data_IF_816080151020
#
_entry.id   IF_816080151020
#
_cell.length_a   1.000
_cell.length_b   1.000
_cell.length_c   1.000
_cell.angle_alpha   90.00
_cell.angle_beta   90.00
_cell.angle_gamma   90.00
#
_symmetry.space_group_name_H-M   'P 1'
#
loop_
_entity.id
_entity.type
_entity.pdbx_description
1 polymer ?
#
# COMPACT_ATOMS: atom_id res chain seq x y z
N UNK A 1 10.53 11.67 2.62
CA UNK A 1 11.35 12.87 1.47
C UNK A 1 10.70 11.63 -0.07
N UNK A 2 11.21 10.79 -0.01
CA UNK A 2 11.29 9.60 -1.23
C UNK A 2 9.39 9.59 -2.00
N UNK A 3 8.87 9.70 -1.12
CA UNK A 3 7.81 9.26 -1.32
C UNK A 3 6.61 10.44 -1.99
N UNK A 4 7.41 11.53 -2.17
CA UNK A 4 6.66 12.84 -2.20
C UNK A 4 7.30 13.32 -3.93
N UNK A 5 8.48 12.80 -3.89
CA UNK A 5 9.71 12.77 -4.95
C UNK A 5 9.02 11.95 -6.03
N UNK A 6 7.70 10.81 -5.71
CA UNK A 6 7.60 10.02 -6.53
C UNK A 6 5.92 10.23 -6.91
N UNK A 7 5.28 10.73 -6.16
CA UNK A 7 4.30 11.14 -6.39
C UNK A 7 4.18 12.63 -7.67
N UNK A 8 5.41 13.41 -7.32
CA UNK A 8 4.86 14.64 -8.08
C UNK A 8 6.09 14.21 -9.36
N UNK A 9 6.72 13.13 -9.48
CA UNK A 9 7.05 12.75 -10.99
C UNK A 9 6.07 12.06 -11.91
N UNK A 10 4.88 10.79 -11.32
CA UNK A 10 3.63 10.70 -11.53
C UNK A 10 2.89 11.61 -12.52
N UNK A 11 2.78 12.86 -11.50
CA UNK A 11 1.58 14.00 -11.43
C UNK A 11 2.76 14.44 -12.98
N UNK A 12 3.82 15.15 -12.85
CA UNK A 12 4.65 15.79 -13.90
C UNK A 12 3.92 14.46 -15.43
N UNK A 13 4.54 12.94 -15.31
CA UNK A 13 3.93 12.29 -16.30
C UNK A 13 2.76 12.30 -17.27
N UNK A 14 1.79 12.16 -15.86
CA UNK A 14 0.18 12.60 -16.52
C UNK A 14 0.13 13.92 -17.06
N UNK A 15 0.56 14.54 -16.66
CA UNK A 15 0.16 16.08 -17.53
C UNK A 15 0.88 16.08 -19.02
N UNK A 16 2.27 15.62 -18.83
CA UNK A 16 3.18 15.46 -20.12
C UNK A 16 2.14 14.74 -20.95
N UNK A 17 2.04 13.33 -20.53
CA UNK A 17 1.00 12.59 -21.23
C UNK A 17 -0.38 13.02 -21.89
N UNK A 18 -0.99 13.59 -20.80
CA UNK A 18 -2.70 14.56 -21.15
C UNK A 18 -2.40 15.67 -22.43
N UNK A 19 -1.16 16.24 -22.42
CA UNK A 19 -0.86 17.50 -23.25
C UNK A 19 -0.39 16.84 -24.79
N UNK A 20 0.36 15.66 -24.43
CA UNK A 20 0.62 14.28 -25.96
C UNK A 20 -0.64 14.16 -26.51
N UNK A 21 -0.59 14.38 -27.98
CA UNK A 21 -1.59 13.95 -29.28
C UNK A 21 -1.88 12.37 -29.41
N UNK A 22 -1.03 11.40 -28.35
CA UNK A 22 -1.22 10.23 -28.26
C UNK A 22 -2.33 9.79 -27.67
N UNK A 23 -3.28 9.46 -28.33
CA UNK A 23 -4.04 8.71 -27.29
C UNK A 23 -3.69 7.45 -26.47
N UNK A 24 -2.67 6.80 -26.55
CA UNK A 24 -2.48 5.95 -25.93
C UNK A 24 -1.78 5.94 -24.39
N UNK A 25 -1.06 7.16 -24.95
CA UNK A 25 -0.41 8.22 -23.36
C UNK A 25 -1.30 8.43 -22.78
N UNK A 26 -2.49 8.88 -23.15
CA UNK A 26 -3.84 9.10 -22.13
C UNK A 26 -4.01 7.89 -21.83
N UNK A 27 -4.94 6.97 -22.37
CA UNK A 27 -5.30 5.74 -21.93
C UNK A 27 -4.08 5.13 -20.45
N UNK A 28 -3.08 4.95 -21.13
CA UNK A 28 -1.99 4.41 -20.41
C UNK A 28 -1.74 5.46 -19.06
N UNK A 29 -2.24 6.42 -19.02
CA UNK A 29 -2.01 7.21 -17.55
C UNK A 29 -3.41 6.85 -16.80
N UNK A 30 -4.45 6.88 -17.24
CA UNK A 30 -5.67 6.12 -16.65
C UNK A 30 -5.57 4.89 -16.00
N UNK A 31 -4.46 3.73 -16.74
CA UNK A 31 -3.89 2.57 -16.08
C UNK A 31 -2.18 2.57 -14.95
N UNK A 32 -2.07 4.01 -14.84
CA UNK A 32 -1.28 3.90 -13.61
C UNK A 32 -2.33 4.84 -12.62
N UNK A 33 -2.91 5.45 -12.72
CA UNK A 33 -3.99 5.93 -11.80
C UNK A 33 -5.09 5.04 -10.85
N UNK A 34 -5.20 4.31 -11.78
CA UNK A 34 -6.40 3.30 -11.32
C UNK A 34 -5.59 2.38 -10.20
N UNK A 35 -4.74 1.20 -10.79
CA UNK A 35 -4.15 0.75 -9.46
C UNK A 35 -3.64 1.29 -8.48
N UNK A 36 -3.22 2.73 -8.58
CA UNK A 36 -2.72 3.27 -7.32
C UNK A 36 -3.47 3.45 -6.26
N UNK A 37 -4.48 4.09 -6.76
CA UNK A 37 -6.29 4.32 -6.17
C UNK A 37 -6.48 3.17 -5.71
N UNK A 38 -6.68 1.93 -6.37
CA UNK A 38 -6.92 0.92 -5.42
C UNK A 38 -5.91 0.23 -4.54
N UNK A 39 -4.47 0.44 -4.55
CA UNK A 39 -3.13 0.34 -3.21
C UNK A 39 -3.78 1.26 -2.38
N UNK A 40 -4.09 3.00 -2.71
CA UNK A 40 -4.35 3.67 -1.71
C UNK A 40 -5.62 3.83 -0.88
N UNK A 41 -6.81 3.22 -1.45
CA UNK A 41 -7.99 2.77 -0.94
C UNK A 41 -7.58 1.66 -0.11
N UNK A 42 -7.27 0.54 -0.32
CA UNK A 42 -6.96 -0.67 0.11
C UNK A 42 -5.88 -0.28 1.51
N UNK A 43 -5.04 0.23 1.41
CA UNK A 43 -4.43 1.17 2.86
C UNK A 43 -5.57 1.67 3.72
N UNK A 44 -5.81 2.68 3.32
CA UNK A 44 -6.62 3.20 4.09
C UNK A 44 -8.00 2.73 4.52
N UNK A 45 -8.35 1.56 3.87
CA UNK A 45 -9.21 0.83 4.59
C UNK A 45 -8.71 0.41 5.76
N UNK A 46 -8.13 -0.53 5.39
CA UNK A 46 -7.06 -1.14 6.49
C UNK A 46 -6.63 -0.81 7.55
N UNK A 47 -5.96 1.01 7.77
CA UNK A 47 -5.50 1.66 8.46
C UNK A 47 -6.77 1.81 9.37
N UNK A 48 -8.18 2.51 8.76
CA UNK A 48 -9.10 2.64 9.03
C UNK A 48 -9.96 1.76 10.27
N UNK A 49 -10.08 0.26 9.41
CA UNK A 49 -10.47 -0.66 10.45
C UNK A 49 -9.57 -0.79 11.58
N UNK A 50 -7.97 -1.12 11.07
CA UNK A 50 -7.32 -0.92 12.53
C UNK A 50 -7.15 0.31 13.43
N UNK A 51 -8.06 1.23 13.48
CA UNK A 51 -7.75 2.16 14.39
C UNK A 51 -9.15 2.06 15.18
N UNK A 52 -9.95 1.60 14.31
CA UNK A 52 -11.21 1.47 15.01
C UNK A 52 -11.54 -0.29 16.24
N UNK A 53 -10.20 -0.57 15.78
CA UNK A 53 -10.18 -2.30 16.64
C UNK A 53 -8.97 -1.66 17.86
N UNK A 54 -9.44 -1.72 18.67
CA UNK A 54 -8.86 -1.08 20.07
C UNK A 54 -7.50 -2.37 20.29
N UNK A 55 -6.56 -2.84 19.11
CA UNK A 55 -5.37 -3.20 19.09
C UNK A 55 -5.29 -4.51 19.05
N UNK A 56 -4.55 -5.08 19.22
CA UNK A 56 -3.84 -6.77 18.58
C UNK A 56 -5.10 -7.59 19.78
N UNK A 57 -4.97 -7.36 20.77
CA UNK A 57 -6.03 -8.45 21.42
C UNK A 57 -7.45 -8.44 20.68
N UNK A 58 -8.06 -7.33 20.44
CA UNK A 58 -9.54 -7.28 20.02
C UNK A 58 -9.49 -7.94 18.78
N UNK A 59 -8.36 -7.72 17.95
CA UNK A 59 -8.16 -8.24 16.33
C UNK A 59 -7.91 -10.02 16.50
N UNK A 60 -7.26 -10.56 17.83
CA UNK A 60 -7.07 -11.72 17.80
C UNK A 60 -7.83 -12.04 19.42
N UNK A 61 -8.50 -12.27 19.73
CA UNK A 61 -9.09 -12.60 21.43
C UNK A 61 -8.68 -14.32 21.55
N UNK A 62 -8.85 -14.89 20.89
CA UNK A 62 -8.09 -16.40 20.82
C UNK A 62 -6.92 -16.44 21.42
N UNK A 63 -6.29 -15.52 21.37
CA UNK A 63 -4.45 -16.25 20.79
C UNK A 63 -4.04 -15.06 22.41
N UNK A 64 -4.81 -13.52 22.32
CA UNK A 64 -3.93 -12.38 23.54
C UNK A 64 -4.79 -12.87 24.32
N UNK A 65 -6.31 -13.14 24.76
CA UNK A 65 -7.30 -13.10 25.77
C UNK A 65 -7.79 -11.72 25.52
N UNK A 66 -8.72 -11.58 24.74
CA UNK A 66 -9.73 -10.21 25.21
C UNK A 66 -10.75 -10.35 26.38
N UNK A 67 -11.03 -9.38 27.48
CA UNK A 67 -11.93 -9.62 28.38
C UNK A 67 -12.14 -8.07 28.86
N UNK A 68 -13.42 -7.73 27.97
CA UNK A 68 -14.31 -6.58 28.75
C UNK A 68 -14.65 -6.59 30.04
N UNK A 69 -14.96 -5.35 30.76
CA UNK A 69 -13.92 -4.79 31.39
C UNK A 69 -13.96 -4.93 33.20
N UNK A 70 -12.73 -4.72 33.66
CA UNK A 70 -12.70 -4.01 34.97
C UNK A 70 -11.58 -4.65 36.23
N UNK A 71 -11.20 -5.85 36.06
CA UNK A 71 -10.18 -6.19 37.02
C UNK A 71 -8.84 -7.39 36.43
N UNK A 72 -8.39 -7.46 35.86
CA UNK A 72 -7.25 -8.02 35.19
C UNK A 72 -6.44 -7.07 34.48
N UNK A 73 -5.02 -6.54 35.33
CA UNK A 73 -3.95 -6.74 34.78
C UNK A 73 -3.68 -7.68 33.53
N UNK A 74 -3.56 -7.41 32.68
CA UNK A 74 -3.63 -8.94 31.53
C UNK A 74 -2.41 -8.89 31.87
N UNK A 75 -1.67 -10.03 32.00
CA UNK A 75 -0.88 -10.77 32.24
C UNK A 75 0.79 -10.54 31.74
N UNK A 76 0.86 -10.22 30.32
CA UNK A 76 1.67 -10.40 29.11
C UNK A 76 1.65 -8.65 28.63
N UNK A 77 2.22 -8.08 27.98
CA UNK A 77 2.06 -7.30 27.30
C UNK A 77 1.99 -7.50 25.69
N UNK A 78 1.32 -6.82 24.56
CA UNK A 78 1.18 -7.07 23.66
C UNK A 78 1.67 -6.03 22.72
N UNK A 79 2.35 -6.30 21.82
CA UNK A 79 2.98 -5.09 21.11
C UNK A 79 2.56 -5.28 19.76
N UNK A 80 2.34 -3.79 19.17
CA UNK A 80 1.35 -3.52 17.50
C UNK A 80 2.37 -3.10 17.18
N UNK A 81 2.85 -4.14 16.34
CA UNK A 81 4.20 -3.19 15.15
C UNK A 81 3.67 -2.90 13.78
N UNK A 82 4.04 -1.81 13.15
CA UNK A 82 3.61 -1.95 11.75
C UNK A 82 4.45 -2.30 10.65
N UNK A 83 4.12 -3.38 9.45
CA UNK A 83 4.72 -4.11 8.83
C UNK A 83 4.82 -3.82 7.91
N UNK A 84 6.38 -3.84 6.93
CA UNK A 84 6.11 -4.26 5.34
C UNK A 84 5.83 -5.45 5.06
N UNK A 85 6.42 -6.50 5.44
CA UNK A 85 6.04 -7.54 5.05
C UNK A 85 5.28 -8.92 6.15
N UNK A 86 4.44 -9.43 6.04
CA UNK A 86 3.14 -8.78 5.16
C UNK A 86 2.91 -7.41 5.40
N UNK A 87 2.11 -6.63 4.63
CA UNK A 87 1.77 -5.41 4.61
C UNK A 87 0.77 -5.06 5.69
N UNK A 88 1.00 -4.66 6.71
CA UNK A 88 0.25 -4.17 8.11
C UNK A 88 0.75 -4.50 9.46
N UNK A 89 -0.02 -4.97 10.22
CA UNK A 89 0.48 -5.28 11.39
C UNK A 89 0.78 -6.60 11.82
N UNK A 90 1.87 -6.20 12.74
CA UNK A 90 2.09 -7.55 13.48
C UNK A 90 1.94 -7.47 15.16
N UNK A 91 1.33 -8.35 15.28
CA UNK A 91 1.08 -8.70 16.89
C UNK A 91 2.12 -9.16 17.89
N UNK A 92 2.81 -9.44 18.85
CA UNK A 92 3.55 -9.88 18.95
C UNK A 92 3.29 -10.24 20.81
N UNK A 93 3.46 -11.06 20.99
CA UNK A 93 2.56 -11.66 22.83
C UNK A 93 2.95 -12.68 23.00
N UNK A 94 2.40 -13.35 24.48
CA UNK A 94 2.33 -14.37 24.80
C UNK A 94 1.10 -14.68 24.90
N UNK A 95 0.76 -16.40 23.92
CA UNK A 95 -0.51 -16.99 24.69
C UNK A 95 -1.08 -16.70 25.92
N UNK A 96 -2.47 -16.35 26.20
CA UNK A 96 -3.13 -15.88 27.70
C UNK A 96 -3.17 -17.41 28.21
N UNK A 97 -3.32 -18.46 26.99
CA UNK A 97 -3.45 -19.90 27.85
C UNK A 97 -2.20 -20.65 28.32
N UNK A 98 -1.16 -20.45 27.29
CA UNK A 98 -0.22 -21.66 26.84
C UNK A 98 1.13 -20.91 27.46
N UNK A 99 1.11 -19.73 27.70
CA UNK A 99 2.59 -18.48 27.66
C UNK A 99 2.94 -18.70 26.78
N UNK A 100 3.17 -19.22 25.49
CA UNK A 100 3.93 -19.44 24.22
C UNK A 100 4.18 -18.07 23.71
N UNK A 101 5.01 -17.92 23.27
CA UNK A 101 5.24 -16.47 21.97
C UNK A 101 4.55 -17.00 20.84
N UNK A 102 3.72 -15.54 20.59
CA UNK A 102 2.68 -15.66 19.04
C UNK A 102 3.11 -14.83 18.43
N UNK A 103 3.48 -15.34 17.11
CA UNK A 103 3.31 -13.69 16.29
C UNK A 103 2.32 -13.93 15.54
N UNK A 104 1.37 -12.92 15.26
CA UNK A 104 0.32 -12.72 14.11
C UNK A 104 0.44 -11.62 13.36
N UNK A 105 0.29 -11.81 12.13
CA UNK A 105 0.04 -11.19 10.96
C UNK A 105 -1.21 -10.98 9.84
N UNK A 106 -1.52 -9.44 10.46
CA UNK A 106 -2.74 -8.85 9.59
C UNK A 106 -3.01 -8.69 8.51
N UNK A 107 -1.43 -8.33 7.67
CA UNK A 107 -1.43 -7.49 6.48
C UNK A 107 -1.26 -8.79 5.20
N UNK A 108 -1.38 -9.80 5.39
CA UNK A 108 -1.03 -10.74 4.57
C UNK A 108 -2.22 -10.63 2.87
N UNK A 109 -3.67 -10.10 3.02
CA UNK A 109 -4.96 -10.02 1.99
C UNK A 109 -4.40 -8.63 1.94
N UNK A 110 -3.76 -7.64 2.33
CA UNK A 110 -3.54 -6.16 1.81
C UNK A 110 -2.48 -6.25 1.06
N UNK A 111 -1.41 -7.46 1.13
CA UNK A 111 -0.01 -7.18 0.47
C UNK A 111 -0.61 -7.65 -0.64
N UNK A 112 -1.35 -8.99 -0.60
CA UNK A 112 -1.53 -9.48 -2.35
C UNK A 112 -2.29 -8.79 -3.06
N UNK A 113 -3.34 -8.11 -2.33
CA UNK A 113 -4.22 -6.63 -3.34
C UNK A 113 -2.91 -5.30 -3.87
N UNK A 114 -2.14 -4.89 -2.60
CA UNK A 114 -1.48 -3.76 -3.00
C UNK A 114 -0.03 -3.97 -3.91
N UNK A 115 0.23 -5.14 -3.68
CA UNK A 115 1.63 -5.09 -4.41
C UNK A 115 1.83 -5.77 -6.10
N UNK A 116 0.37 -6.47 -6.15
CA UNK A 116 0.45 -6.08 -7.83
C UNK A 116 -0.23 -4.99 -8.28
N UNK A 117 -1.27 -4.23 -7.33
CA UNK A 117 -1.49 -3.09 -7.98
C UNK A 117 -0.22 -2.19 -8.23
N UNK A 118 0.41 -1.99 -7.16
CA UNK A 118 1.59 -1.18 -7.60
C UNK A 118 2.41 -1.73 -8.59
N UNK A 119 2.64 -2.61 -8.76
CA UNK A 119 3.54 -3.34 -10.07
C UNK A 119 2.29 -3.13 -11.22
N UNK A 120 1.72 -3.02 -11.61
CA UNK A 120 0.80 -2.63 -12.89
C UNK A 120 0.76 -0.88 -13.14
N UNK A 121 0.56 -0.49 -12.00
CA UNK A 121 1.18 1.02 -11.92
C UNK A 121 2.04 1.17 -12.05
N UNK A 122 3.51 0.93 -12.28
CA UNK A 122 4.88 0.92 -12.36
C UNK A 122 4.84 0.24 -13.75
N UNK A 123 4.99 -0.76 -14.36
CA UNK A 123 4.95 -1.08 -15.79
C UNK A 123 3.76 0.02 -16.63
N UNK A 124 2.77 0.25 -15.91
CA UNK A 124 2.31 1.55 -16.94
C UNK A 124 2.79 2.39 -17.17
N UNK A 125 3.51 3.11 -15.76
CA UNK A 125 3.97 4.52 -16.31
C UNK A 125 5.36 4.31 -16.96
N UNK A 126 6.10 3.27 -16.92
CA UNK A 126 7.21 2.45 -17.73
C UNK A 126 7.00 2.97 -19.11
N UNK A 127 5.51 2.74 -19.56
CA UNK A 127 5.06 2.59 -20.78
C UNK A 127 5.25 4.23 -21.33
N UNK A 128 4.50 4.76 -20.59
CA UNK A 128 3.78 6.11 -20.76
C UNK A 128 5.38 6.72 -20.91
N UNK A 129 5.99 6.79 -20.18
CA UNK A 129 7.57 7.37 -20.06
C UNK A 129 8.55 6.88 -21.47
N UNK A 130 8.19 5.78 -21.91
CA UNK A 130 9.40 5.24 -22.64
C UNK A 130 8.73 5.96 -24.14
N UNK A 131 6.96 5.93 -24.38
CA UNK A 131 6.50 6.59 -25.27
C UNK A 131 7.06 8.00 -25.29
N UNK A 132 6.69 8.65 -24.26
CA UNK A 132 6.52 10.67 -24.52
C UNK A 132 7.82 10.63 -24.85
N UNK A 133 9.37 9.98 -24.59
CA UNK A 133 10.89 9.97 -24.63
C UNK A 133 11.16 9.58 -26.34
N UNK A 134 10.30 8.23 -26.22
CA UNK A 134 10.66 8.09 -28.21
C UNK A 134 9.87 9.43 -29.08
N UNK A 135 8.95 9.96 -28.94
CA UNK A 135 7.84 11.22 -29.15
C UNK A 135 8.94 12.52 -29.32
N UNK A 136 9.26 12.97 -28.36
CA UNK A 136 10.42 13.82 -27.64
C UNK A 136 11.74 13.64 -29.02
N UNK A 137 12.30 12.10 -29.04
CA UNK A 137 13.35 12.57 -29.78
C UNK A 137 12.88 12.41 -31.81
N UNK A 138 11.93 11.98 -31.64
CA UNK A 138 11.88 11.82 -33.04
C UNK A 138 11.45 13.84 -33.67
N UNK A 139 10.31 14.22 -33.02
CA UNK A 139 10.60 15.81 -33.06
C UNK A 139 11.70 16.60 -32.78
N UNK A 140 12.56 15.85 -32.20
CA UNK A 140 14.17 16.93 -31.73
C UNK A 140 14.72 16.99 -33.65
N UNK A 141 14.56 15.08 -33.79
CA UNK A 141 15.44 14.92 -35.11
C UNK A 141 14.56 15.87 -36.59
N UNK A 142 13.62 15.52 -36.40
CA UNK A 142 12.72 16.62 -37.66
C UNK A 142 12.72 18.21 -37.31
N UNK A 143 13.61 18.58 -36.56
CA UNK A 143 13.88 19.99 -36.22
C UNK A 143 15.60 20.64 -36.51
N UNK A 144 15.98 19.36 -36.15
CA UNK A 144 18.08 19.62 -37.05
C UNK A 144 17.84 19.09 -38.27
#
# INVERSE_FOLDING_TARGET
>A
MIFIAGFMIVVVVSIAAVRSRDGLCKAAVALVWLPLGIAFLTIWAFSYRWANQSGCREAFPEHFGYRPPDYEVAPFPVEDRQTWWPLGRECVGRDSDTGTVIVEHTGWVTTMIVYPALTCAVVALTVVVVRLSALGRRAGRARS
#
